data_IF_311793125013
#
_entry.id   IF_311793125013
#
_cell.length_a   1.000
_cell.length_b   1.000
_cell.length_c   1.000
_cell.angle_alpha   90.00
_cell.angle_beta   90.00
_cell.angle_gamma   90.00
#
_symmetry.space_group_name_H-M   'P 1'
#
loop_
_entity.id
_entity.type
_entity.pdbx_description
1 polymer ?
#
# COMPACT_ATOMS: atom_id res chain seq x y z
N UNK A 1 0.85 -18.32 -18.02
CA UNK A 1 -0.96 -17.95 -18.41
C UNK A 1 -0.95 -16.78 -17.58
N UNK A 2 -0.60 -16.28 -15.94
CA UNK A 2 -1.36 -15.11 -15.44
C UNK A 2 -0.60 -13.68 -16.15
N UNK A 3 1.00 -14.09 -16.22
CA UNK A 3 1.75 -13.15 -17.22
C UNK A 3 1.29 -12.74 -18.06
N UNK A 4 0.86 -13.74 -19.32
CA UNK A 4 0.40 -12.89 -20.45
C UNK A 4 -0.68 -12.34 -20.39
N UNK A 5 -1.88 -12.75 -19.21
CA UNK A 5 -3.00 -12.04 -19.16
C UNK A 5 -2.59 -10.82 -18.34
N UNK A 6 -1.43 -10.36 -17.80
CA UNK A 6 -0.98 -9.02 -17.16
C UNK A 6 -0.91 -8.32 -18.38
N UNK A 7 0.14 -8.31 -19.19
CA UNK A 7 0.13 -7.93 -20.25
C UNK A 7 -0.71 -7.32 -21.64
N UNK A 8 -1.49 -8.09 -21.42
CA UNK A 8 -2.50 -8.02 -22.44
C UNK A 8 -3.95 -7.06 -21.83
N UNK A 9 -3.66 -7.15 -20.69
CA UNK A 9 -4.94 -6.00 -19.29
C UNK A 9 -3.62 -4.75 -19.88
N UNK A 10 -2.69 -4.54 -19.60
CA UNK A 10 -1.73 -3.50 -19.67
C UNK A 10 -1.73 -2.56 -21.04
N UNK A 11 -2.06 -3.59 -21.88
CA UNK A 11 -1.91 -3.09 -23.67
C UNK A 11 -3.14 -2.51 -23.80
N UNK A 12 -4.56 -3.41 -22.94
CA UNK A 12 -5.88 -2.61 -22.96
C UNK A 12 -5.80 -1.54 -22.41
N UNK A 13 -5.27 -1.48 -21.46
CA UNK A 13 -4.97 0.29 -20.32
C UNK A 13 -4.66 0.93 -20.87
N UNK A 14 -3.40 1.12 -21.88
CA UNK A 14 -2.95 2.44 -22.42
C UNK A 14 -3.49 2.30 -23.72
N UNK A 15 -4.49 1.42 -24.47
CA UNK A 15 -5.07 1.88 -25.61
C UNK A 15 -6.41 2.97 -25.22
N UNK A 16 -7.42 2.15 -24.16
CA UNK A 16 -8.38 2.80 -23.56
C UNK A 16 -7.88 4.08 -22.96
N UNK A 17 -6.65 4.56 -21.89
CA UNK A 17 -6.16 5.63 -21.59
C UNK A 17 -6.20 6.85 -22.42
N UNK A 18 -5.78 6.22 -23.93
CA UNK A 18 -5.26 7.42 -24.59
C UNK A 18 -6.73 7.82 -25.35
N UNK A 19 -7.72 6.72 -25.65
CA UNK A 19 -9.12 7.01 -26.26
C UNK A 19 -9.98 7.73 -25.73
N UNK A 20 -9.95 7.55 -24.00
CA UNK A 20 -10.80 7.98 -23.78
C UNK A 20 -10.26 9.20 -22.38
N UNK A 21 -10.03 10.43 -22.27
CA UNK A 21 -9.16 10.57 -21.46
C UNK A 21 -10.26 11.62 -20.41
N UNK A 22 -11.13 11.90 -20.60
CA UNK A 22 -12.15 12.65 -19.68
C UNK A 22 -12.57 11.08 -18.69
N UNK A 23 -12.67 10.12 -19.14
CA UNK A 23 -13.03 8.82 -17.66
C UNK A 23 -11.66 8.55 -16.96
N UNK A 24 -10.61 8.24 -17.54
CA UNK A 24 -9.63 7.91 -16.94
C UNK A 24 -8.69 9.57 -15.88
N UNK A 25 -8.85 10.73 -16.33
CA UNK A 25 -8.28 11.33 -15.91
C UNK A 25 -9.27 12.77 -16.05
N UNK A 26 -10.62 12.54 -15.03
CA UNK A 26 -11.74 13.71 -14.93
C UNK A 26 -11.26 14.23 -13.49
N UNK A 27 -10.47 13.95 -12.89
CA UNK A 27 -9.25 14.81 -11.66
C UNK A 27 -9.03 16.08 -12.51
N UNK A 28 -8.41 15.73 -13.27
CA UNK A 28 -7.52 16.79 -14.51
C UNK A 28 -8.77 17.60 -14.98
N UNK A 29 -10.21 17.06 -15.33
CA UNK A 29 -10.78 18.06 -15.54
C UNK A 29 -11.74 19.35 -15.06
N UNK A 30 -11.43 18.92 -13.34
CA UNK A 30 -11.91 19.45 -12.71
C UNK A 30 -10.85 20.33 -11.47
N UNK A 31 -9.60 20.53 -11.58
CA UNK A 31 -8.52 20.72 -11.14
C UNK A 31 -7.80 21.83 -12.19
N UNK A 32 -8.32 22.09 -13.37
CA UNK A 32 -7.95 23.23 -14.19
C UNK A 32 -7.54 24.48 -14.03
N UNK A 33 -7.42 24.36 -12.99
CA UNK A 33 -7.52 25.87 -11.72
C UNK A 33 -5.69 25.65 -11.43
N UNK A 34 -5.31 24.53 -11.82
CA UNK A 34 -3.98 24.26 -10.59
C UNK A 34 -2.92 23.80 -11.87
N UNK A 35 -2.24 25.12 -12.16
CA UNK A 35 -1.28 24.88 -13.77
C UNK A 35 -0.54 23.85 -13.32
N UNK A 36 0.22 23.63 -12.12
CA UNK A 36 1.02 23.21 -11.84
C UNK A 36 1.18 20.82 -11.95
N UNK A 37 -0.42 20.76 -11.97
CA UNK A 37 -0.46 19.34 -11.92
C UNK A 37 -0.54 19.04 -13.09
N UNK A 38 -1.03 19.81 -14.24
CA UNK A 38 -1.11 19.79 -15.74
C UNK A 38 0.25 19.34 -16.04
N UNK A 39 1.39 20.27 -15.73
CA UNK A 39 2.70 20.21 -15.79
C UNK A 39 3.27 18.90 -15.55
N UNK A 40 3.28 17.62 -14.74
CA UNK A 40 3.49 16.67 -14.11
C UNK A 40 2.72 15.80 -15.13
N UNK A 41 1.68 16.03 -15.79
CA UNK A 41 1.02 15.06 -16.47
C UNK A 41 1.04 15.36 -18.16
N UNK A 42 1.50 16.16 -18.19
CA UNK A 42 1.69 16.94 -19.96
C UNK A 42 3.20 16.19 -20.58
N UNK A 43 4.19 16.16 -19.49
CA UNK A 43 5.17 15.78 -20.01
C UNK A 43 5.57 14.21 -19.95
N UNK A 44 4.47 13.23 -19.71
CA UNK A 44 4.21 12.10 -20.65
C UNK A 44 3.88 12.26 -21.92
N UNK A 45 5.20 12.30 -22.63
CA UNK A 45 5.06 12.16 -23.99
C UNK A 45 5.24 11.08 -24.45
N UNK A 46 4.80 10.63 -25.83
CA UNK A 46 4.15 9.49 -26.54
C UNK A 46 4.94 7.79 -26.50
N UNK A 47 5.52 7.45 -25.33
CA UNK A 47 5.86 5.91 -24.66
C UNK A 47 4.99 5.58 -24.22
N UNK A 48 4.78 4.15 -24.30
CA UNK A 48 3.94 3.26 -23.52
C UNK A 48 4.98 3.24 -21.93
N UNK A 49 4.27 3.04 -21.38
CA UNK A 49 4.09 3.45 -19.68
C UNK A 49 4.92 4.69 -19.00
N UNK A 50 5.17 5.50 -19.68
CA UNK A 50 5.30 7.37 -19.08
C UNK A 50 5.08 7.49 -18.27
N UNK A 51 3.90 7.00 -17.70
CA UNK A 51 3.30 7.45 -16.33
C UNK A 51 4.38 6.88 -14.89
N UNK A 52 4.48 5.80 -15.23
CA UNK A 52 5.99 5.04 -13.86
C UNK A 52 6.49 6.02 -13.56
N UNK A 53 7.42 6.72 -14.47
CA UNK A 53 8.20 7.69 -13.53
C UNK A 53 7.75 8.57 -13.31
N UNK A 54 6.68 9.27 -13.99
CA UNK A 54 5.90 10.32 -13.13
C UNK A 54 5.65 10.21 -11.62
N UNK A 55 4.67 8.86 -11.59
CA UNK A 55 4.06 8.51 -10.40
C UNK A 55 5.43 8.23 -9.42
N UNK A 56 6.03 7.65 -9.86
CA UNK A 56 7.51 7.54 -8.71
C UNK A 56 8.65 9.15 -8.62
N UNK A 57 8.35 10.12 -8.91
CA UNK A 57 9.06 11.21 -8.90
C UNK A 57 8.04 12.18 -8.55
N UNK A 58 6.65 11.63 -8.41
CA UNK A 58 5.44 12.65 -7.82
C UNK A 58 6.51 12.49 -5.89
N UNK A 59 6.14 14.31 -5.15
CA UNK A 59 6.14 14.67 -4.37
C UNK A 59 5.03 13.92 -3.45
N UNK A 60 4.85 13.57 -1.75
CA UNK A 60 3.80 12.90 -0.96
C UNK A 60 3.36 14.55 -0.66
N UNK A 61 3.66 15.63 -0.78
CA UNK A 61 2.74 16.64 -0.37
C UNK A 61 1.65 16.71 -1.22
N UNK A 62 2.03 16.76 -2.75
CA UNK A 62 1.15 16.94 -3.69
C UNK A 62 0.53 15.57 -4.20
N UNK A 63 0.86 14.39 -3.30
CA UNK A 63 -0.49 13.40 -3.19
C UNK A 63 -0.98 13.41 -2.24
N UNK A 64 -0.63 14.27 -0.99
CA UNK A 64 -1.83 14.98 -0.06
C UNK A 64 -2.83 15.24 -0.18
N UNK A 65 -2.64 16.60 -0.86
CA UNK A 65 -3.04 17.45 -2.11
C UNK A 65 -4.23 17.69 -3.02
N UNK A 66 -3.38 16.43 -3.65
CA UNK A 66 -4.71 16.39 -5.09
C UNK A 66 -5.65 15.13 -4.48
N UNK A 67 -5.13 13.95 -3.36
CA UNK A 67 -5.58 12.70 -3.00
C UNK A 67 -6.45 13.23 -2.17
N UNK A 68 -6.55 13.67 -1.03
CA UNK A 68 -7.19 13.91 0.00
C UNK A 68 -6.03 13.05 1.31
N UNK A 69 -6.37 13.48 2.60
CA UNK A 69 -6.05 12.55 3.53
C UNK A 69 -6.17 10.74 3.54
N UNK A 70 -7.07 10.41 3.23
CA UNK A 70 -6.88 9.26 3.07
C UNK A 70 -6.74 8.23 2.09
N UNK A 71 -6.85 9.03 1.18
CA UNK A 71 -6.16 8.46 0.05
C UNK A 71 -4.72 8.87 0.14
N UNK A 72 -3.95 9.64 0.63
CA UNK A 72 -2.46 9.64 1.09
C UNK A 72 -2.15 8.64 2.21
N UNK A 73 -2.87 8.19 2.78
CA UNK A 73 -2.63 7.39 3.95
C UNK A 73 -2.83 5.63 3.53
N UNK A 74 -3.82 5.46 1.95
CA UNK A 74 -3.91 4.44 2.03
C UNK A 74 -2.59 4.30 1.19
N UNK A 75 -2.30 5.10 0.33
CA UNK A 75 -0.81 5.14 -0.20
C UNK A 75 0.37 4.62 1.03
N UNK A 76 0.40 5.18 1.68
CA UNK A 76 1.90 4.71 2.54
C UNK A 76 1.21 3.85 3.17
N UNK A 77 0.24 3.15 3.67
CA UNK A 77 -0.05 1.56 3.90
C UNK A 77 0.27 0.93 3.15
N UNK A 78 0.48 0.88 1.77
CA UNK A 78 0.84 -0.02 0.63
C UNK A 78 1.83 -0.03 0.76
N UNK A 79 2.75 1.05 0.21
CA UNK A 79 3.93 1.13 1.09
C UNK A 79 4.99 0.83 1.82
N UNK A 80 3.71 0.86 3.23
CA UNK A 80 4.66 -0.04 4.63
C UNK A 80 4.50 -1.53 4.21
N UNK A 81 3.31 -2.02 3.67
CA UNK A 81 2.90 -3.56 3.49
C UNK A 81 4.12 -4.11 2.51
N UNK A 82 4.66 -3.38 1.11
CA UNK A 82 5.47 -3.72 0.12
C UNK A 82 6.84 -3.49 0.64
N UNK A 83 7.34 -2.33 2.01
CA UNK A 83 8.30 -2.54 2.63
C UNK A 83 8.89 -3.70 3.42
N UNK A 84 7.99 -3.66 3.64
CA UNK A 84 7.92 -5.12 5.18
C UNK A 84 8.24 -7.01 3.82
N UNK A 85 7.00 -6.87 3.12
CA UNK A 85 8.01 -7.73 2.71
C UNK A 85 8.89 -7.96 1.60
N UNK A 86 8.87 -6.78 0.94
CA UNK A 86 10.92 -6.93 0.49
C UNK A 86 11.86 -7.15 1.32
N UNK A 87 11.98 -6.30 2.38
CA UNK A 87 12.67 -6.78 3.52
C UNK A 87 12.68 -8.03 3.98
N UNK A 88 11.35 -8.30 4.61
CA UNK A 88 11.43 -9.55 5.16
C UNK A 88 11.66 -10.79 4.10
N UNK A 89 11.45 -10.81 2.86
CA UNK A 89 11.62 -11.48 1.47
C UNK A 89 13.10 -11.81 1.29
N UNK A 90 13.72 -10.43 1.20
CA UNK A 90 15.38 -10.57 1.26
C UNK A 90 16.38 -11.35 2.26
N UNK A 91 15.37 -10.82 3.77
CA UNK A 91 16.11 -11.52 4.61
C UNK A 91 15.99 -12.84 4.90
N UNK A 92 15.03 -13.08 4.12
CA UNK A 92 14.24 -14.76 4.35
C UNK A 92 14.88 -15.81 3.60
N UNK A 93 15.65 -15.10 2.48
CA UNK A 93 15.82 -15.60 0.88
C UNK A 93 17.65 -15.62 1.55
N UNK A 94 18.25 -14.82 1.94
CA UNK A 94 19.50 -14.67 2.98
C UNK A 94 20.20 -16.12 3.94
N UNK A 95 18.60 -16.25 4.97
CA UNK A 95 18.91 -16.48 5.77
C UNK A 95 18.71 -17.81 6.08
N UNK A 96 17.32 -18.32 5.77
CA UNK A 96 16.73 -19.13 5.74
C UNK A 96 16.86 -19.96 4.77
N UNK A 97 16.67 -19.80 3.08
CA UNK A 97 16.78 -20.73 2.14
C UNK A 97 18.82 -21.81 2.20
N UNK A 98 19.65 -20.80 2.86
CA UNK A 98 20.87 -22.01 3.15
C UNK A 98 21.03 -23.47 4.26
N UNK A 99 19.91 -22.25 5.17
CA UNK A 99 19.61 -23.36 6.50
C UNK A 99 18.73 -24.78 6.16
N UNK A 100 17.98 -24.27 5.19
CA UNK A 100 16.64 -25.13 4.93
C UNK A 100 17.61 -26.03 3.31
N UNK A 101 18.66 -25.43 2.66
CA UNK A 101 19.25 -26.26 1.73
C UNK A 101 20.14 -27.12 2.55
N UNK A 102 20.81 -27.06 3.70
CA UNK A 102 21.94 -27.68 4.54
C UNK A 102 21.49 -28.65 5.29
N UNK A 103 20.07 -28.88 5.15
CA UNK A 103 19.21 -29.13 6.14
C UNK A 103 19.31 -30.86 5.83
N UNK A 104 19.60 -31.39 4.81
CA UNK A 104 18.70 -32.61 4.45
C UNK A 104 19.92 -34.20 4.81
N UNK A 105 19.12 -35.04 5.51
CA UNK A 105 20.34 -36.40 5.56
C UNK A 105 19.11 -37.59 5.68
N UNK A 106 17.40 -37.56 4.75
CA UNK A 106 16.50 -38.57 5.02
C UNK A 106 15.71 -38.87 3.39
N UNK A 107 14.99 -37.47 2.96
CA UNK A 107 14.29 -37.82 1.87
C UNK A 107 14.61 -36.55 1.14
N UNK A 108 15.16 -37.19 -0.08
CA UNK A 108 15.93 -35.95 -1.22
C UNK A 108 14.14 -35.57 -1.60
N UNK A 109 13.88 -34.66 -0.81
CA UNK A 109 12.92 -33.55 -1.46
C UNK A 109 12.83 -32.51 -2.37
N UNK A 110 12.27 -33.08 -3.73
CA UNK A 110 12.81 -32.29 -4.72
C UNK A 110 11.92 -31.77 -5.25
N UNK A 111 12.54 -30.08 -5.94
CA UNK A 111 12.11 -28.98 -6.08
C UNK A 111 11.61 -27.95 -4.85
N UNK A 112 10.83 -27.25 -4.58
CA UNK A 112 10.22 -26.54 -3.86
C UNK A 112 10.13 -26.81 -2.22
N UNK A 113 9.96 -28.12 -2.01
CA UNK A 113 10.53 -28.52 -0.85
C UNK A 113 11.79 -28.42 -0.01
N UNK A 114 12.60 -28.86 -1.04
CA UNK A 114 14.14 -28.33 -0.31
C UNK A 114 14.33 -27.06 0.45
N UNK A 115 13.26 -26.36 -0.55
CA UNK A 115 13.81 -24.69 0.67
C UNK A 115 13.00 -24.46 1.88
N UNK A 116 12.12 -25.68 2.28
CA UNK A 116 11.16 -25.33 3.45
C UNK A 116 11.22 -26.12 4.30
N UNK A 117 10.84 -26.03 5.79
CA UNK A 117 10.87 -26.20 7.13
C UNK A 117 10.73 -28.27 6.44
N UNK A 118 10.34 -28.76 5.73
CA UNK A 118 10.62 -30.21 5.79
C UNK A 118 11.30 -30.69 5.22
N UNK A 119 12.60 -29.61 4.88
CA UNK A 119 13.97 -30.21 4.46
C UNK A 119 14.86 -30.61 6.06
N UNK A 120 14.14 -30.62 6.86
CA UNK A 120 14.89 -30.46 8.08
C UNK A 120 14.46 -31.80 9.24
N UNK A 121 15.55 -32.25 9.63
CA UNK A 121 15.36 -33.68 10.68
C UNK A 121 14.83 -32.83 11.74
N UNK A 122 14.08 -33.59 12.31
CA UNK A 122 12.93 -33.52 13.59
C UNK A 122 14.11 -33.56 14.58
N UNK A 123 14.23 -32.84 15.38
CA UNK A 123 14.62 -32.65 16.45
C UNK A 123 16.43 -31.87 16.11
N UNK A 124 16.47 -31.48 14.96
CA UNK A 124 17.63 -30.63 14.79
C UNK A 124 17.77 -29.53 15.65
N UNK A 125 18.73 -29.09 15.65
CA UNK A 125 18.79 -27.64 16.41
C UNK A 125 18.85 -26.48 15.22
N UNK A 126 18.82 -26.69 14.43
CA UNK A 126 18.60 -25.64 12.97
C UNK A 126 16.78 -25.23 13.16
N UNK A 127 16.11 -26.19 13.60
CA UNK A 127 15.01 -25.75 13.68
C UNK A 127 15.21 -24.17 14.69
N UNK A 128 15.96 -24.13 15.24
CA UNK A 128 15.78 -22.70 16.45
C UNK A 128 16.42 -21.47 15.22
N UNK A 129 16.77 -21.61 14.50
CA UNK A 129 17.01 -20.31 13.10
C UNK A 129 15.83 -20.06 12.57
N UNK A 130 14.78 -20.81 12.27
CA UNK A 130 13.57 -20.11 11.61
C UNK A 130 12.35 -19.50 13.16
N UNK A 131 13.18 -20.16 13.93
CA UNK A 131 12.04 -19.70 14.98
C UNK A 131 12.59 -18.31 15.58
N UNK A 132 14.06 -17.97 15.69
CA UNK A 132 14.90 -16.78 15.80
C UNK A 132 13.71 -15.68 15.07
N UNK A 133 14.55 -16.02 13.64
CA UNK A 133 14.23 -15.06 12.38
C UNK A 133 12.33 -14.77 12.75
N UNK A 134 11.52 -15.75 13.11
CA UNK A 134 10.07 -15.22 13.68
C UNK A 134 9.84 -14.19 14.70
N UNK A 135 10.62 -14.16 15.58
CA UNK A 135 10.97 -13.23 16.43
C UNK A 135 11.41 -12.14 16.44
N UNK A 136 12.57 -11.96 15.62
CA UNK A 136 13.28 -11.21 14.65
C UNK A 136 12.14 -10.42 13.72
N UNK A 137 11.69 -11.06 12.36
CA UNK A 137 10.75 -10.44 12.18
C UNK A 137 9.19 -10.07 12.58
N UNK A 138 9.15 -10.20 13.85
CA UNK A 138 7.81 -9.76 14.37
C UNK A 138 8.02 -8.47 14.88
N UNK A 139 9.18 -8.01 15.42
CA UNK A 139 9.94 -7.06 16.23
C UNK A 139 10.25 -5.87 15.01
N UNK A 140 10.28 -6.04 14.14
CA UNK A 140 10.62 -5.43 12.85
C UNK A 140 9.39 -5.31 12.59
N UNK A 141 8.46 -6.09 12.09
CA UNK A 141 7.33 -5.19 11.53
C UNK A 141 6.44 -4.68 12.57
N UNK A 142 6.18 -4.35 13.76
CA UNK A 142 5.55 -3.82 15.34
C UNK A 142 6.48 -2.54 15.12
N UNK A 143 7.94 -2.60 14.96
CA UNK A 143 8.62 -1.08 15.05
C UNK A 143 8.04 -0.40 13.74
N UNK A 144 7.88 -0.94 12.40
CA UNK A 144 7.77 -0.12 11.70
C UNK A 144 6.24 0.05 11.13
N UNK A 145 5.21 -0.71 11.94
CA UNK A 145 4.12 -0.34 12.17
C UNK A 145 3.97 0.70 13.43
N UNK A 146 4.68 1.03 14.48
CA UNK A 146 4.54 2.01 15.23
C UNK A 146 5.04 3.01 14.92
N UNK A 147 6.01 3.21 14.10
CA UNK A 147 6.54 4.52 13.22
C UNK A 147 5.45 5.04 12.10
N UNK A 148 4.90 4.47 11.59
CA UNK A 148 3.59 4.79 10.58
C UNK A 148 2.07 5.13 11.53
N UNK A 149 2.02 4.46 12.42
CA UNK A 149 1.38 4.98 13.56
C UNK A 149 1.08 6.33 13.91
N UNK A 150 2.60 6.84 14.77
CA UNK A 150 2.77 7.81 15.02
C UNK A 150 2.36 8.70 13.74
N UNK A 151 3.16 8.50 12.47
CA UNK A 151 2.95 9.63 11.31
C UNK A 151 1.56 9.96 11.55
N UNK A 152 0.65 8.88 11.30
CA UNK A 152 -0.65 8.35 10.94
C UNK A 152 -1.48 9.33 12.19
N UNK A 153 -1.18 9.56 13.53
CA UNK A 153 -1.67 9.85 14.37
C UNK A 153 -1.28 11.55 14.32
N UNK A 154 -0.51 12.11 13.97
CA UNK A 154 -0.21 13.63 13.90
C UNK A 154 -0.51 14.15 12.91
N UNK A 155 -1.04 13.47 12.05
CA UNK A 155 -1.85 13.89 10.27
C UNK A 155 -3.29 13.96 10.49
N UNK A 156 -3.85 13.38 11.38
CA UNK A 156 -5.22 13.29 12.21
C UNK A 156 -5.07 14.24 13.02
N UNK A 157 -4.21 14.38 13.99
CA UNK A 157 -4.54 15.74 15.06
C UNK A 157 -4.75 16.94 14.26
N UNK A 158 -3.34 17.22 13.08
CA UNK A 158 -3.31 18.17 11.96
C UNK A 158 -4.79 18.17 12.14
N UNK A 159 -5.42 17.47 10.75
CA UNK A 159 -6.66 17.73 10.32
C UNK A 159 -7.63 17.88 10.96
N UNK A 160 -7.70 17.13 12.73
CA UNK A 160 -9.07 17.99 13.60
C UNK A 160 -8.81 19.76 13.59
N UNK A 161 -7.02 19.59 14.33
CA UNK A 161 -7.52 21.16 14.52
C UNK A 161 -7.34 22.11 13.33
N UNK A 162 -6.92 21.58 12.09
CA UNK A 162 -7.03 22.93 11.22
C UNK A 162 -8.26 22.55 9.94
N UNK A 163 -8.91 21.75 10.44
CA UNK A 163 -10.09 20.91 9.26
C UNK A 163 -9.08 20.78 7.80
N UNK A 164 -10.37 20.15 6.77
CA UNK A 164 -9.93 20.43 5.85
C UNK A 164 -10.18 21.38 4.50
N UNK A 165 -9.42 21.96 3.91
CA UNK A 165 -9.81 23.17 3.19
C UNK A 165 -10.81 23.20 2.23
N UNK A 166 -10.89 21.71 1.55
CA UNK A 166 -11.75 21.21 0.49
C UNK A 166 -12.78 20.79 1.43
N UNK A 167 -13.08 21.01 2.66
CA UNK A 167 -14.61 20.30 3.04
C UNK A 167 -15.21 21.86 4.23
N UNK A 168 -16.42 22.20 3.63
CA UNK A 168 -17.27 22.66 4.23
C UNK A 168 -17.28 22.84 6.00
N UNK A 169 -16.95 23.56 6.68
CA UNK A 169 -16.72 23.72 7.91
C UNK A 169 -18.07 23.33 8.68
N UNK A 170 -19.22 23.04 7.78
CA UNK A 170 -20.64 22.48 8.65
C UNK A 170 -20.48 21.28 9.37
N UNK A 171 -19.44 20.18 8.48
CA UNK A 171 -19.03 19.16 8.87
C UNK A 171 -19.24 18.54 10.45
N UNK A 172 -18.15 19.84 11.22
CA UNK A 172 -17.99 19.76 12.10
C UNK A 172 -18.83 20.36 13.58
N UNK A 173 -20.05 20.73 12.74
CA UNK A 173 -21.05 21.15 13.99
C UNK A 173 -22.25 20.76 13.66
N UNK A 174 -22.33 19.05 12.80
CA UNK A 174 -23.28 18.55 12.65
C UNK A 174 -23.34 17.60 13.51
N UNK A 175 -24.02 17.55 14.30
CA UNK A 175 -24.52 16.34 15.48
C UNK A 175 -25.41 15.26 14.60
N UNK A 176 -25.34 13.83 14.49
CA UNK A 176 -26.44 12.89 14.68
C UNK A 176 -27.34 12.66 15.58
N UNK A 177 -28.54 12.85 16.04
CA UNK A 177 -28.94 12.57 17.16
C UNK A 177 -29.94 11.12 16.96
N UNK A 178 -29.52 10.15 17.36
CA UNK A 178 -30.58 8.71 17.20
C UNK A 178 -31.11 8.54 18.42
N UNK A 179 -32.20 7.75 18.44
CA UNK A 179 -32.88 7.11 19.11
C UNK A 179 -33.45 7.63 20.09
N UNK A 180 -34.54 8.81 19.64
CA UNK A 180 -35.13 9.90 20.29
C UNK A 180 -36.30 8.73 20.95
N UNK A 181 -36.75 8.86 22.21
CA UNK A 181 -37.69 8.34 23.11
C UNK A 181 -39.19 8.34 22.29
N UNK A 182 -40.21 7.42 22.13
CA UNK A 182 -40.95 7.49 21.27
C UNK A 182 -42.01 8.72 21.72
N UNK A 183 -42.01 8.73 23.20
CA UNK A 183 -42.80 9.50 23.76
C UNK A 183 -42.68 11.18 23.26
N UNK A 184 -41.45 11.84 22.78
CA UNK A 184 -41.24 12.77 22.00
C UNK A 184 -40.86 12.81 20.81
N UNK A 185 -41.33 12.09 19.77
CA UNK A 185 -41.60 12.16 18.57
C UNK A 185 -42.82 12.50 17.95
N UNK A 186 -42.61 13.67 16.92
CA UNK A 186 -43.30 14.59 16.31
C UNK A 186 -44.06 13.81 15.37
N UNK A 187 -43.62 12.27 14.61
CA UNK A 187 -43.81 12.10 13.79
C UNK A 187 -44.62 10.50 14.14
N UNK A 188 -46.18 9.82 14.19
CA UNK A 188 -46.71 9.15 14.71
C UNK A 188 -46.56 8.15 13.78
#
# INVERSE_FOLDING_TARGET
FNILFCFILLGIYELVRRWLPEVYATRKLNLSADRMVVDVLNGSSSLPLSWIPAIIRTDWAQVRKAGGLDAYMFLRFIRMCLRITCVSGIWGILILWPVFASGGEEYEESGWYHFSMANIINGSWRLWIPTIFMWLQTFYVMFLMNEEYKHYLECRMEFLAKGDDDMHPQHQYSLMVERIPHELRSDK
#
